data_IF_009908563636
#
_entry.id   IF_009908563636
#
_cell.length_a   1.000
_cell.length_b   1.000
_cell.length_c   1.000
_cell.angle_alpha   90.00
_cell.angle_beta   90.00
_cell.angle_gamma   90.00
#
_symmetry.space_group_name_H-M   'P 1'
#
loop_
_entity.id
_entity.type
_entity.pdbx_description
1 polymer ?
#
# COMPACT_ATOMS: atom_id res chain seq x y z
N UNK A 1 14.22 -11.91 -2.50
CA UNK A 1 13.18 -11.15 -2.21
C UNK A 1 12.95 -11.31 -0.76
N UNK A 2 13.98 -9.86 0.08
CA UNK A 2 14.14 -9.75 1.26
C UNK A 2 12.98 -9.64 2.21
N UNK A 3 12.71 -10.73 3.30
CA UNK A 3 11.96 -10.94 4.60
C UNK A 3 11.92 -9.61 5.46
N UNK A 4 13.28 -8.99 4.94
CA UNK A 4 13.34 -7.66 5.94
C UNK A 4 12.19 -6.46 5.92
N UNK A 5 11.85 -5.96 4.27
CA UNK A 5 10.51 -5.43 3.98
C UNK A 5 9.38 -5.64 4.31
N UNK A 6 9.01 -6.54 4.69
CA UNK A 6 7.61 -6.75 4.93
C UNK A 6 7.41 -6.45 6.69
N UNK A 7 8.61 -5.95 7.36
CA UNK A 7 8.45 -5.17 9.11
C UNK A 7 8.69 -4.17 9.53
N UNK A 8 8.68 -3.35 8.53
CA UNK A 8 9.32 -2.11 8.98
C UNK A 8 8.00 -1.37 9.83
N UNK A 9 8.78 -0.69 11.05
CA UNK A 9 7.65 0.18 11.58
C UNK A 9 6.87 1.38 10.90
N UNK A 10 5.66 1.88 10.85
CA UNK A 10 5.25 2.79 10.53
C UNK A 10 6.04 4.22 10.49
N UNK A 11 7.16 4.29 11.67
CA UNK A 11 8.15 5.79 12.19
C UNK A 11 9.18 5.56 10.64
N UNK A 12 9.46 3.80 10.76
CA UNK A 12 10.93 3.89 9.53
C UNK A 12 10.58 4.14 7.99
N UNK A 13 9.03 3.74 7.61
CA UNK A 13 8.69 3.82 6.38
C UNK A 13 8.18 5.45 6.60
N UNK A 14 7.95 6.24 7.23
CA UNK A 14 7.68 7.62 7.15
C UNK A 14 9.22 8.16 7.16
N UNK A 15 10.31 7.96 7.80
CA UNK A 15 11.18 7.82 7.48
C UNK A 15 12.26 7.81 6.37
N UNK A 16 11.75 6.63 5.73
CA UNK A 16 12.10 6.48 4.34
C UNK A 16 11.26 7.41 3.37
N UNK A 17 10.57 7.74 3.28
CA UNK A 17 9.52 8.99 2.67
C UNK A 17 10.22 10.21 2.57
N UNK A 18 10.39 10.54 3.88
CA UNK A 18 11.13 12.09 4.44
C UNK A 18 12.39 12.01 3.26
N UNK A 19 13.33 10.74 3.54
CA UNK A 19 14.81 11.04 3.04
C UNK A 19 14.66 11.07 1.08
N UNK A 20 13.29 9.91 0.85
CA UNK A 20 13.04 9.82 -0.81
C UNK A 20 12.64 11.99 -1.28
N UNK A 21 11.88 12.29 -0.66
CA UNK A 21 11.34 13.73 -0.42
C UNK A 21 12.59 15.07 -0.41
N UNK A 22 13.65 14.70 0.45
CA UNK A 22 14.62 15.14 0.91
C UNK A 22 15.53 15.10 -0.42
N UNK A 23 15.71 14.07 -0.69
CA UNK A 23 16.69 13.56 -2.37
C UNK A 23 16.07 14.83 -3.88
N UNK A 24 14.39 14.80 -3.66
CA UNK A 24 14.17 15.42 -4.78
C UNK A 24 13.91 16.92 -4.33
N UNK A 25 14.49 17.52 -3.19
CA UNK A 25 14.46 18.95 -2.70
C UNK A 25 12.76 19.21 -2.64
N UNK A 26 11.99 17.95 -2.16
CA UNK A 26 10.48 18.53 -1.70
C UNK A 26 10.22 18.89 -0.47
N UNK A 27 9.44 19.87 -0.03
CA UNK A 27 9.29 20.09 1.44
C UNK A 27 7.45 18.87 1.67
N UNK A 28 8.19 18.48 3.06
CA UNK A 28 6.96 17.75 3.24
C UNK A 28 5.89 18.05 4.07
N UNK A 29 4.53 18.93 3.41
CA UNK A 29 3.49 19.71 3.83
C UNK A 29 2.57 18.81 4.67
N UNK A 30 2.02 17.60 4.14
CA UNK A 30 0.76 16.89 5.34
C UNK A 30 1.50 15.82 5.66
N UNK A 31 1.57 14.71 6.16
CA UNK A 31 1.20 13.17 6.81
C UNK A 31 0.39 12.75 7.30
N UNK A 32 0.30 11.87 6.39
CA UNK A 32 -0.94 11.10 6.74
C UNK A 32 -0.60 9.19 7.56
N UNK A 33 -0.87 9.23 8.41
CA UNK A 33 -0.48 7.87 9.08
C UNK A 33 -1.97 6.81 9.41
N UNK A 34 -1.75 5.54 9.18
CA UNK A 34 -2.89 4.48 9.89
C UNK A 34 -2.19 3.66 10.49
N UNK A 35 -2.79 4.46 11.92
CA UNK A 35 -1.85 4.05 13.48
C UNK A 35 -2.71 2.73 13.46
N UNK A 36 -2.20 1.58 13.48
CA UNK A 36 -2.62 0.07 13.56
C UNK A 36 -2.75 -0.05 14.94
N UNK A 37 -4.14 -0.39 15.20
CA UNK A 37 -4.22 -1.00 16.66
C UNK A 37 -5.52 -1.93 16.66
N UNK A 38 -6.46 -2.70 15.42
CA UNK A 38 -7.05 -3.69 15.42
C UNK A 38 -7.62 -4.08 14.29
N UNK A 39 -7.54 -5.33 14.19
CA UNK A 39 -7.73 -5.74 12.47
C UNK A 39 -9.19 -5.85 12.00
N UNK A 40 -10.36 -5.15 12.77
CA UNK A 40 -11.50 -5.42 12.84
C UNK A 40 -11.95 -3.61 12.07
N UNK A 41 -11.12 -2.84 12.43
CA UNK A 41 -11.08 -1.42 11.83
C UNK A 41 -10.65 -0.98 11.04
N UNK A 42 -9.68 -2.07 10.29
CA UNK A 42 -8.73 -1.84 9.82
C UNK A 42 -8.93 -1.31 8.28
N UNK A 43 -10.22 -1.89 7.94
CA UNK A 43 -10.83 -1.63 6.33
C UNK A 43 -11.41 -0.29 6.60
N UNK A 44 -11.91 0.08 7.27
CA UNK A 44 -13.05 1.41 7.49
C UNK A 44 -11.57 2.38 7.53
N UNK A 45 -10.19 2.59 8.09
CA UNK A 45 -9.57 3.52 8.23
C UNK A 45 -8.41 3.62 7.13
N UNK A 46 -8.23 2.56 6.62
CA UNK A 46 -7.62 2.29 5.35
C UNK A 46 -8.16 3.37 3.98
N UNK A 47 -9.54 3.13 3.93
CA UNK A 47 -10.29 3.94 3.18
C UNK A 47 -10.29 5.28 3.41
N UNK A 48 -10.52 5.70 4.93
CA UNK A 48 -10.70 6.93 4.96
C UNK A 48 -9.63 7.96 4.72
N UNK A 49 -8.45 7.26 4.93
CA UNK A 49 -6.85 7.68 5.05
C UNK A 49 -6.53 7.87 3.02
N UNK A 50 -6.70 6.82 2.49
CA UNK A 50 -7.02 6.87 1.09
C UNK A 50 -7.91 8.23 0.26
N UNK A 51 -9.08 8.22 0.83
CA UNK A 51 -10.07 9.46 0.50
C UNK A 51 -9.48 10.53 1.17
N UNK A 52 -8.73 10.72 2.19
CA UNK A 52 -7.88 11.88 2.20
C UNK A 52 -7.05 12.66 1.17
N UNK A 53 -6.02 11.38 0.97
CA UNK A 53 -5.21 11.69 0.00
C UNK A 53 -5.84 11.89 -1.10
N UNK A 54 -6.89 11.16 -1.65
CA UNK A 54 -7.24 12.26 -3.08
C UNK A 54 -7.93 13.05 -3.07
N UNK A 55 -8.81 13.63 -1.61
CA UNK A 55 -9.26 15.01 -1.61
C UNK A 55 -8.02 15.92 -1.22
N UNK A 56 -6.70 15.82 -0.63
CA UNK A 56 -5.42 16.71 -0.63
C UNK A 56 -4.56 16.56 -2.21
N UNK A 57 -4.65 15.58 -3.21
CA UNK A 57 -4.24 15.65 -4.92
C UNK A 57 -5.68 16.38 -5.45
N UNK A 58 -6.88 16.22 -5.23
CA UNK A 58 -7.40 17.25 -5.86
C UNK A 58 -7.88 18.50 -5.40
N UNK A 59 -7.23 18.61 -4.56
CA UNK A 59 -6.91 20.32 -3.64
C UNK A 59 -5.94 21.32 -4.79
N UNK A 60 -5.31 20.70 -5.22
CA UNK A 60 -4.19 21.27 -6.02
C UNK A 60 -3.30 21.79 -5.09
N UNK A 61 -2.95 21.71 -3.88
CA UNK A 61 -2.22 22.23 -2.60
C UNK A 61 -1.11 21.78 -2.66
N UNK A 62 -1.25 20.75 -3.37
CA UNK A 62 0.25 19.87 -2.78
C UNK A 62 1.17 19.55 -4.63
N UNK A 63 2.38 19.32 -4.54
CA UNK A 63 2.57 19.28 -6.18
C UNK A 63 3.17 17.81 -6.82
N UNK A 64 3.10 16.96 -4.91
CA UNK A 64 3.27 15.34 -4.66
C UNK A 64 2.97 14.48 -4.09
N UNK A 65 2.15 13.18 -4.48
CA UNK A 65 2.03 12.65 -3.07
C UNK A 65 2.75 11.31 -3.17
N UNK A 66 3.42 10.69 -1.94
CA UNK A 66 4.68 10.06 -1.32
C UNK A 66 3.85 8.66 -0.67
N UNK A 67 4.16 7.51 -1.52
CA UNK A 67 4.14 6.34 -0.31
C UNK A 67 5.17 5.45 -0.39
N UNK A 68 5.27 4.75 0.94
CA UNK A 68 6.38 3.91 1.12
C UNK A 68 6.27 3.19 -0.28
N UNK A 69 5.23 2.07 -0.14
CA UNK A 69 4.85 1.45 -1.41
C UNK A 69 3.49 1.63 -1.87
N UNK A 70 3.09 0.97 -3.30
CA UNK A 70 2.31 1.12 -3.52
C UNK A 70 1.08 0.86 -3.25
N UNK A 71 0.62 -0.39 -2.66
CA UNK A 71 0.03 -0.93 -1.82
C UNK A 71 -0.83 -0.13 -0.67
N UNK A 72 0.60 1.01 -0.23
CA UNK A 72 -0.65 1.62 0.76
C UNK A 72 -1.01 2.82 0.08
N UNK A 73 -0.89 2.85 -1.15
CA UNK A 73 -2.22 4.16 -1.84
C UNK A 73 -3.51 3.01 -2.12
N UNK A 74 -3.45 1.97 -1.44
CA UNK A 74 -4.44 0.75 -1.95
C UNK A 74 -4.50 -0.67 -2.69
N UNK A 75 -5.17 -1.46 -1.83
CA UNK A 75 -4.37 -2.80 -2.55
C UNK A 75 -5.56 -3.34 -3.61
N UNK A 76 -5.95 -2.74 -4.16
CA UNK A 76 -7.02 -2.89 -5.45
C UNK A 76 -6.86 -2.73 -6.78
N UNK A 77 -6.94 -2.25 -7.63
CA UNK A 77 -6.62 -1.91 -9.30
C UNK A 77 -7.61 -1.02 -9.34
N UNK A 78 -8.38 -0.78 -8.31
CA UNK A 78 -9.54 0.32 -8.34
C UNK A 78 -8.89 1.30 -7.95
N UNK A 79 -8.52 1.16 -6.65
CA UNK A 79 -7.33 2.09 -5.83
C UNK A 79 -6.37 3.19 -6.87
N UNK A 80 -5.66 1.95 -7.28
CA UNK A 80 -4.55 2.62 -8.30
C UNK A 80 -5.43 3.51 -9.30
N UNK A 81 -6.18 3.03 -10.03
CA UNK A 81 -7.31 3.57 -11.34
C UNK A 81 -7.76 5.01 -10.76
N UNK A 82 -8.28 5.30 -8.98
CA UNK A 82 -8.55 6.36 -8.94
C UNK A 82 -7.33 7.24 -8.42
N UNK A 83 -6.72 6.59 -8.15
CA UNK A 83 -5.22 7.30 -7.58
C UNK A 83 -4.13 8.09 -9.10
N UNK A 84 -4.21 7.15 -10.90
CA UNK A 84 -3.57 7.87 -11.45
C UNK A 84 -4.68 8.87 -11.61
N UNK A 85 -5.79 8.39 -12.32
CA UNK A 85 -7.12 9.61 -12.48
C UNK A 85 -6.96 10.78 -11.58
N UNK A 86 -6.43 10.43 -10.22
CA UNK A 86 -6.98 12.14 -9.60
C UNK A 86 -5.24 12.62 -9.64
N UNK A 87 -4.07 12.17 -9.57
CA UNK A 87 -3.16 12.76 -9.99
C UNK A 87 -2.61 13.29 -11.22
N UNK A 88 -3.04 12.35 -12.20
CA UNK A 88 -3.17 12.88 -13.56
C UNK A 88 -4.03 14.64 -14.04
N UNK A 89 -5.25 14.38 -13.29
CA UNK A 89 -6.05 15.53 -13.20
C UNK A 89 -5.76 16.60 -13.07
N UNK A 90 -5.10 16.43 -11.63
CA UNK A 90 -4.64 17.35 -10.63
C UNK A 90 -2.94 18.16 -10.98
N UNK A 91 -2.17 17.04 -11.81
CA UNK A 91 -0.80 17.37 -12.48
C UNK A 91 -0.25 17.15 -11.08
N UNK A 92 -0.14 15.92 -10.45
CA UNK A 92 0.46 15.61 -9.21
C UNK A 92 1.74 14.18 -9.06
N UNK A 93 2.64 14.62 -8.95
CA UNK A 93 3.52 13.58 -9.12
C UNK A 93 3.33 12.24 -8.24
N UNK A 94 3.85 11.39 -8.59
CA UNK A 94 3.56 9.97 -7.05
C UNK A 94 5.03 9.91 -7.37
N UNK A 95 5.33 9.39 -6.02
CA UNK A 95 6.70 8.59 -5.71
C UNK A 95 6.48 7.91 -4.41
N UNK A 96 7.12 6.45 -5.20
CA UNK A 96 7.51 5.73 -4.50
C UNK A 96 8.61 4.80 -4.02
N UNK A 97 9.17 3.60 -3.57
CA UNK A 97 10.50 3.42 -3.32
C UNK A 97 11.47 3.80 -4.22
N UNK A 98 11.51 5.05 -3.70
CA UNK A 98 12.40 6.21 -4.17
C UNK A 98 12.56 6.81 -5.85
N UNK A 99 11.22 6.12 -6.99
CA UNK A 99 11.12 6.54 -8.20
C UNK A 99 9.79 7.63 -7.96
N UNK A 100 10.10 8.53 -8.97
CA UNK A 100 8.70 9.37 -9.35
C UNK A 100 8.21 9.03 -10.37
N UNK A 101 6.88 8.97 -10.46
CA UNK A 101 6.18 8.74 -11.66
C UNK A 101 5.15 10.11 -12.19
N UNK A 102 5.46 10.51 -13.38
CA UNK A 102 4.10 11.26 -13.86
C UNK A 102 2.91 10.81 -14.60
N UNK A 103 1.90 10.37 -14.10
CA UNK A 103 1.14 9.88 -14.87
C UNK A 103 0.22 10.53 -15.97
N UNK A 104 1.15 11.72 -16.17
CA UNK A 104 0.59 12.09 -17.49
C UNK A 104 1.78 11.43 -18.56
N UNK A 105 2.41 10.78 -18.01
CA UNK A 105 3.70 9.89 -19.51
C UNK A 105 2.88 8.68 -19.28
N UNK A 106 2.38 7.90 -20.32
CA UNK A 106 2.20 6.67 -21.01
C UNK A 106 3.05 5.95 -20.29
N UNK A 107 4.58 6.21 -20.27
CA UNK A 107 5.04 5.04 -20.11
C UNK A 107 5.21 4.75 -18.33
N UNK A 108 4.91 5.75 -17.51
CA UNK A 108 5.14 6.14 -16.18
C UNK A 108 3.53 5.54 -15.29
N UNK A 109 2.69 5.53 -16.28
CA UNK A 109 1.66 5.20 -16.41
C UNK A 109 1.34 3.67 -16.31
N UNK A 110 1.83 3.17 -17.19
CA UNK A 110 1.97 1.83 -17.83
C UNK A 110 2.76 0.80 -16.40
N UNK A 111 3.92 1.31 -16.49
CA UNK A 111 5.07 0.49 -15.59
C UNK A 111 4.34 0.92 -13.88
N UNK A 112 3.76 1.77 -13.35
CA UNK A 112 2.97 1.52 -12.21
C UNK A 112 1.89 0.80 -12.13
N UNK A 113 1.15 0.52 -13.00
CA UNK A 113 -0.13 -0.42 -13.58
C UNK A 113 0.39 -1.87 -13.34
N UNK A 114 1.71 -2.05 -14.27
CA UNK A 114 1.94 -3.13 -14.15
C UNK A 114 2.60 -3.67 -12.52
N UNK A 115 2.90 -3.07 -11.78
CA UNK A 115 3.40 -3.07 -10.31
C UNK A 115 2.74 -3.81 -9.62
N UNK A 116 1.16 -2.82 -10.03
CA UNK A 116 -0.22 -3.04 -9.25
C UNK A 116 -0.63 -4.33 -9.55
N UNK A 117 -0.75 -4.96 -10.62
CA UNK A 117 -1.31 -6.19 -11.01
C UNK A 117 -0.41 -7.22 -10.59
N UNK A 118 1.06 -6.60 -10.54
CA UNK A 118 1.91 -7.85 -10.43
C UNK A 118 1.61 -8.18 -8.43
N UNK A 119 1.65 -6.88 -7.73
CA UNK A 119 1.34 -7.20 -6.26
C UNK A 119 0.20 -7.92 -6.10
N UNK A 120 -1.10 -7.91 -6.98
CA UNK A 120 -1.96 -8.64 -6.58
C UNK A 120 -2.37 -9.60 -7.12
N UNK A 121 -1.68 -10.32 -8.21
CA UNK A 121 -1.13 -11.86 -8.54
C UNK A 121 -0.80 -12.28 -6.99
N UNK A 122 0.66 -11.89 -6.56
CA UNK A 122 1.27 -12.03 -5.48
C UNK A 122 0.22 -12.56 -4.60
N UNK A 123 -0.24 -11.26 -3.68
CA UNK A 123 -1.22 -11.57 -3.05
C UNK A 123 -2.50 -12.60 -3.33
N UNK A 124 -2.66 -12.78 -4.20
CA UNK A 124 -3.86 -13.96 -4.83
C UNK A 124 -2.93 -15.14 -4.55
N UNK A 125 -1.69 -15.63 -5.18
CA UNK A 125 -1.06 -16.72 -4.84
C UNK A 125 -0.51 -17.19 -3.07
N UNK A 126 -0.09 -16.12 -2.57
CA UNK A 126 0.05 -16.30 -0.83
C UNK A 126 -1.40 -17.05 -0.53
N UNK A 127 -2.67 -16.17 -0.75
CA UNK A 127 -4.12 -16.62 -0.04
C UNK A 127 -4.25 -18.04 -0.87
N UNK A 128 -3.73 -18.42 -1.90
CA UNK A 128 -4.09 -19.77 -2.47
C UNK A 128 -3.00 -20.57 -1.78
N UNK A 129 -1.98 -19.72 -1.23
CA UNK A 129 -1.32 -20.95 -0.73
C UNK A 129 -1.48 -21.09 0.94
N UNK A 130 -2.06 -19.97 1.48
CA UNK A 130 -2.73 -20.39 2.41
C UNK A 130 -3.89 -21.39 2.81
N UNK A 131 -4.63 -20.92 1.93
CA UNK A 131 -6.30 -21.85 1.73
C UNK A 131 -5.82 -23.02 1.66
N UNK A 132 -4.71 -23.31 0.65
CA UNK A 132 -4.45 -24.87 0.77
C UNK A 132 -3.82 -25.58 1.84
N UNK A 133 -2.83 -24.62 2.91
CA UNK A 133 -2.88 -25.37 4.24
C UNK A 133 -3.29 -25.46 5.26
N UNK A 134 -4.04 -24.31 5.29
CA UNK A 134 -5.24 -24.31 6.21
C UNK A 134 -6.21 -26.12 6.06
N UNK A 135 -6.90 -26.39 4.52
CA UNK A 135 -7.41 -27.21 4.24
C UNK A 135 -6.42 -28.59 4.41
N UNK A 136 -5.39 -28.71 4.36
CA UNK A 136 -4.05 -30.00 4.28
C UNK A 136 -4.21 -30.36 6.01
N UNK A 137 -4.33 -29.30 6.76
CA UNK A 137 -4.11 -29.24 8.36
C UNK A 137 -5.38 -29.90 8.66
N UNK A 138 -6.16 -29.29 8.68
CA UNK A 138 -7.50 -29.82 8.61
C UNK A 138 -8.17 -31.37 8.13
N UNK A 139 -7.50 -31.72 7.61
CA UNK A 139 -7.36 -32.80 6.78
C UNK A 139 -7.10 -33.90 7.74
N UNK A 140 -5.77 -33.43 8.08
CA UNK A 140 -5.01 -34.38 8.97
C UNK A 140 -5.50 -34.02 10.60
N UNK A 141 -6.41 -33.44 11.37
CA UNK A 141 -6.61 -32.93 12.18
C UNK A 141 -6.19 -32.11 13.08
N UNK A 142 -4.83 -31.30 12.40
CA UNK A 142 -3.96 -30.50 12.76
C UNK A 142 -4.63 -29.42 13.06
N UNK A 143 -4.86 -28.12 14.87
CA UNK A 143 -5.19 -27.22 14.36
C UNK A 143 -4.35 -26.05 13.39
N UNK A 144 -4.97 -24.86 13.22
CA UNK A 144 -4.41 -24.01 12.41
C UNK A 144 -3.53 -23.10 12.89
N UNK A 145 -3.59 -22.84 14.68
CA UNK A 145 -3.17 -21.79 15.11
C UNK A 145 -2.89 -22.71 16.44
N UNK A 146 -2.74 -21.32 17.58
CA UNK A 146 -2.79 -21.99 19.54
C UNK A 146 -4.22 -22.45 19.27
N UNK A 147 -3.92 -23.66 19.54
CA UNK A 147 -4.97 -24.24 20.94
C UNK A 147 -5.62 -23.31 21.73
N UNK A 148 -6.87 -23.49 21.37
CA UNK A 148 -7.58 -22.32 22.65
C UNK A 148 -7.66 -23.03 24.02
N UNK A 149 -7.29 -22.14 25.02
CA UNK A 149 -7.44 -22.61 26.69
C UNK A 149 -8.58 -23.48 26.58
N UNK A 150 -8.35 -24.91 27.12
CA UNK A 150 -9.15 -26.35 27.43
C UNK A 150 -9.39 -26.96 26.40
N UNK A 151 -9.27 -26.74 25.45
CA UNK A 151 -8.94 -28.12 23.77
C UNK A 151 -7.24 -28.62 24.02
N UNK A 152 -7.30 -30.23 24.20
CA UNK A 152 -6.61 -30.86 23.49
C UNK A 152 -6.47 -31.90 22.99
#
# INVERSE_FOLDING_TARGET
>A
MDRHYLMRSTDDQETDCRAWCAQQTWNVGRVITDANRSASKWRTREREGFEEALHLIASKKYDAFVTWEPSRAGRELLAYVQLRAACQEAGVLYLTKGRVYDFSRHDDSFMMGLEFLTAEKDAAVIRDRQLRTVRLNAQKGRPHGRLPYGYR
#
